data_IF_269327626939
#
_entry.id   IF_269327626939
#
_cell.length_a   1.000
_cell.length_b   1.000
_cell.length_c   1.000
_cell.angle_alpha   90.00
_cell.angle_beta   90.00
_cell.angle_gamma   90.00
#
_symmetry.space_group_name_H-M   'P 1'
#
loop_
_entity.id
_entity.type
_entity.pdbx_description
1 polymer ?
#
# COMPACT_ATOMS: atom_id res chain seq x y z
N UNK A 1 12.86 14.95 6.09
CA UNK A 1 12.50 13.84 5.97
C UNK A 1 13.34 12.82 7.20
N UNK A 2 12.77 11.21 7.18
CA UNK A 2 12.92 10.48 8.59
C UNK A 2 14.27 10.38 8.37
N UNK A 3 14.12 10.22 10.18
CA UNK A 3 15.53 9.49 11.09
C UNK A 3 16.16 8.43 10.30
N UNK A 4 17.31 8.18 10.54
CA UNK A 4 17.61 6.71 9.99
C UNK A 4 17.09 5.64 10.84
N UNK A 5 17.03 5.88 12.37
CA UNK A 5 16.55 5.17 13.08
C UNK A 5 14.98 5.27 12.19
N UNK A 6 14.27 6.04 11.94
CA UNK A 6 12.45 5.96 11.66
C UNK A 6 12.68 5.49 10.63
N UNK A 7 13.55 4.94 9.85
CA UNK A 7 13.50 4.43 8.48
C UNK A 7 13.89 2.86 8.92
N UNK A 8 14.57 2.45 10.03
CA UNK A 8 15.18 1.59 10.37
C UNK A 8 13.56 0.46 11.32
N UNK A 9 12.84 1.35 12.20
CA UNK A 9 12.07 0.74 12.15
C UNK A 9 10.81 0.12 11.32
N UNK A 10 10.32 0.69 10.23
CA UNK A 10 9.56 0.09 8.43
C UNK A 10 10.23 -0.80 8.62
N UNK A 11 11.45 -1.27 8.23
CA UNK A 11 11.94 -2.33 7.26
C UNK A 11 11.82 -3.79 7.54
N UNK A 12 10.83 -4.07 9.10
CA UNK A 12 9.94 -5.26 9.23
C UNK A 12 8.98 -4.78 9.11
N UNK A 13 7.88 -3.83 8.90
CA UNK A 13 6.68 -3.41 8.94
C UNK A 13 5.72 -4.50 8.42
N UNK A 14 4.95 -4.71 8.56
CA UNK A 14 3.57 -5.45 8.41
C UNK A 14 2.81 -4.60 7.13
N UNK A 15 2.79 -4.71 5.88
CA UNK A 15 2.40 -3.99 4.67
C UNK A 15 1.35 -4.85 4.09
N UNK A 16 0.33 -3.84 4.19
CA UNK A 16 -0.68 -3.77 3.36
C UNK A 16 -1.06 -2.93 2.42
N UNK A 17 -2.17 -3.36 1.57
CA UNK A 17 -2.25 -2.27 0.05
C UNK A 17 -3.69 -2.44 -0.14
N UNK A 18 -4.51 -0.89 0.18
CA UNK A 18 -5.95 -1.03 -0.12
C UNK A 18 -6.20 -0.17 -1.59
N UNK A 19 -6.78 -1.48 -2.92
CA UNK A 19 -7.50 -0.37 -3.35
C UNK A 19 -8.86 -0.08 -3.09
N UNK A 20 -8.99 1.26 -3.87
CA UNK A 20 -10.32 1.77 -4.47
C UNK A 20 -10.66 2.39 -5.55
N UNK A 21 -11.61 3.16 -6.05
CA UNK A 21 -11.89 4.06 -6.77
C UNK A 21 -12.49 4.91 -6.48
N UNK A 22 -11.65 6.14 -6.15
CA UNK A 22 -12.41 7.36 -5.50
C UNK A 22 -13.96 7.94 -5.59
N UNK A 23 -13.95 8.30 -6.70
CA UNK A 23 -14.52 8.13 -7.98
C UNK A 23 -16.08 7.64 -8.37
N UNK A 24 -16.19 5.86 -7.73
CA UNK A 24 -17.04 5.35 -7.71
C UNK A 24 -17.40 4.28 -6.58
N UNK A 25 -18.27 4.22 -6.06
CA UNK A 25 -18.56 3.61 -5.18
C UNK A 25 -18.86 1.89 -5.34
N UNK A 26 -17.84 1.62 -5.60
CA UNK A 26 -17.44 -0.05 -5.92
C UNK A 26 -16.49 -0.76 -5.12
N UNK A 27 -16.83 -0.47 -3.60
CA UNK A 27 -16.17 -1.28 -2.77
C UNK A 27 -13.93 -1.10 -2.42
N UNK A 28 -13.54 -1.95 -2.06
CA UNK A 28 -12.73 -1.78 -1.39
C UNK A 28 -12.04 -3.38 -1.51
N UNK A 29 -10.76 -3.22 -2.50
CA UNK A 29 -9.81 -4.75 -2.30
C UNK A 29 -8.38 -4.37 -1.56
N UNK A 30 -8.35 -5.21 -0.25
CA UNK A 30 -7.33 -4.99 0.34
C UNK A 30 -6.58 -6.73 0.25
N UNK A 31 -4.93 -6.20 -0.34
CA UNK A 31 -4.02 -7.20 -0.64
C UNK A 31 -3.16 -6.97 1.01
N UNK A 32 -2.34 -7.94 1.33
CA UNK A 32 -1.08 -8.10 2.07
C UNK A 32 0.23 -8.32 1.16
N UNK A 33 0.82 -7.01 1.42
CA UNK A 33 2.35 -7.29 0.86
C UNK A 33 3.25 -8.43 1.45
N UNK A 34 4.04 -9.45 0.66
CA UNK A 34 4.72 -10.37 0.86
C UNK A 34 5.99 -9.51 1.21
N UNK A 35 6.92 -9.93 2.58
CA UNK A 35 7.94 -9.37 3.28
C UNK A 35 9.14 -10.11 1.84
N UNK A 36 9.81 -9.82 1.46
CA UNK A 36 10.91 -10.28 0.13
C UNK A 36 12.38 -10.38 1.36
N UNK A 37 12.74 -8.49 1.54
CA UNK A 37 13.94 -8.32 2.40
C UNK A 37 13.66 -7.25 3.30
N UNK A 38 14.90 -7.09 4.32
CA UNK A 38 14.40 -5.46 4.72
C UNK A 38 14.38 -3.91 4.02
N UNK A 39 12.75 -3.90 4.39
CA UNK A 39 12.45 -2.23 3.08
C UNK A 39 12.02 -2.82 2.01
N UNK A 40 11.55 -4.00 1.71
CA UNK A 40 11.15 -4.44 0.46
C UNK A 40 10.17 -5.30 0.72
N UNK A 41 9.12 -4.74 0.40
CA UNK A 41 7.61 -5.75 -0.01
C UNK A 41 7.19 -5.51 -1.51
N UNK A 42 6.58 -6.79 -1.51
CA UNK A 42 5.67 -6.52 -2.92
C UNK A 42 4.52 -7.12 -2.89
N UNK A 43 3.45 -6.35 -3.28
CA UNK A 43 1.60 -6.62 -3.19
C UNK A 43 1.94 -6.62 -4.68
N UNK A 44 0.85 -7.44 -5.27
CA UNK A 44 0.75 -7.88 -6.97
C UNK A 44 -1.17 -7.67 -6.42
N UNK A 45 -1.69 -6.46 -7.43
CA UNK A 45 -2.78 -6.14 -7.53
C UNK A 45 -3.33 -6.21 -8.89
N UNK A 46 -4.13 -6.82 -9.15
CA UNK A 46 -5.09 -6.67 -11.04
C UNK A 46 -6.71 -6.03 -10.50
N UNK A 47 -6.03 -4.58 -10.49
CA UNK A 47 -7.39 -4.00 -11.26
C UNK A 47 -8.42 -5.01 -11.80
N UNK A 48 -10.13 -4.78 -11.91
CA UNK A 48 -10.71 -5.69 -12.06
C UNK A 48 -11.66 -4.50 -12.85
N UNK A 49 -11.69 -3.47 -13.20
CA UNK A 49 -11.65 -2.32 -13.91
C UNK A 49 -11.26 -1.38 -14.65
N UNK A 50 -10.99 -0.59 -15.65
CA UNK A 50 -9.95 0.14 -16.76
C UNK A 50 -10.71 1.78 -16.06
N UNK A 51 -9.51 3.08 -15.18
CA UNK A 51 -10.23 3.88 -14.93
C UNK A 51 -9.14 4.75 -13.63
N UNK A 52 -9.30 5.28 -12.75
CA UNK A 52 -8.79 5.92 -11.67
C UNK A 52 -8.61 5.12 -10.43
N UNK A 53 -7.76 4.73 -9.74
CA UNK A 53 -7.41 4.18 -8.60
C UNK A 53 -6.81 4.84 -7.85
N UNK A 54 -6.76 4.47 -6.68
CA UNK A 54 -6.38 5.06 -5.51
C UNK A 54 -5.84 3.53 -4.15
N UNK A 55 -4.60 3.99 -4.58
CA UNK A 55 -3.77 2.83 -3.79
C UNK A 55 -3.69 3.57 -2.28
N UNK A 56 -4.05 3.56 -0.90
CA UNK A 56 -3.46 3.05 0.08
C UNK A 56 -2.51 2.14 0.99
N UNK A 57 -1.18 2.59 0.86
CA UNK A 57 -0.48 1.84 1.87
C UNK A 57 -0.25 1.97 2.77
N UNK A 58 -0.53 0.90 3.98
CA UNK A 58 -0.58 1.15 5.35
C UNK A 58 0.88 0.02 5.89
N UNK A 59 1.52 0.84 6.39
CA UNK A 59 2.75 0.26 7.05
C UNK A 59 2.40 -0.11 8.22
N UNK A 60 2.56 -1.03 8.67
CA UNK A 60 2.21 -1.21 10.41
C UNK A 60 3.62 -1.87 11.28
N UNK A 61 4.12 -0.97 12.34
CA UNK A 61 5.19 -1.70 13.24
C UNK A 61 4.75 -1.06 14.22
N UNK A 62 5.00 -1.70 15.66
CA UNK A 62 5.13 -1.42 17.00
C UNK A 62 4.02 -1.09 17.24
N UNK A 63 2.61 -1.26 16.65
CA UNK A 63 1.35 -0.53 17.10
C UNK A 63 1.05 0.66 16.33
N UNK A 64 1.87 1.36 15.81
CA UNK A 64 1.72 2.63 14.89
C UNK A 64 1.82 2.09 13.35
N UNK A 65 0.71 2.95 12.90
CA UNK A 65 0.74 2.46 11.48
C UNK A 65 0.81 3.94 10.87
N UNK A 66 1.35 3.63 9.54
CA UNK A 66 1.49 4.85 8.28
C UNK A 66 1.09 4.69 7.21
N UNK A 67 -0.07 5.86 6.62
CA UNK A 67 -0.42 5.28 5.29
C UNK A 67 0.35 6.07 4.39
N UNK A 68 0.31 5.98 3.07
CA UNK A 68 0.93 6.66 2.08
C UNK A 68 -0.29 5.91 0.72
N UNK A 69 -0.48 7.18 -0.02
CA UNK A 69 -1.70 7.10 -1.35
C UNK A 69 -0.89 7.61 -2.22
N UNK A 70 -0.90 6.80 -3.27
CA UNK A 70 -0.75 6.97 -4.07
C UNK A 70 -1.86 6.28 -5.73
N UNK A 71 -2.25 7.46 -6.12
CA UNK A 71 -3.19 7.53 -7.67
C UNK A 71 -2.62 6.76 -8.74
N UNK A 72 -3.08 6.48 -9.75
CA UNK A 72 -2.76 5.54 -10.71
C UNK A 72 -4.05 5.28 -11.94
N UNK A 73 -4.01 4.77 -13.02
CA UNK A 73 -4.68 4.90 -14.12
C UNK A 73 -4.23 3.58 -14.41
N UNK A 74 -5.63 2.52 -14.76
CA UNK A 74 -5.61 1.18 -14.98
C UNK A 74 -6.27 1.11 -16.55
N UNK A 75 -5.58 0.91 -17.23
CA UNK A 75 -5.38 1.23 -19.12
C UNK A 75 -5.41 -0.11 -19.66
N UNK A 76 -6.37 -0.52 -20.84
CA UNK A 76 -6.24 -1.79 -21.77
C UNK A 76 -4.78 -2.00 -21.71
#
# INVERSE_FOLDING_TARGET
MLSEAEADKWKNAKVSVTLSMPSMDHGEVQVAAEYMEPGVFVAKIIPTMIGEWKADITLETDGKSSTVSYLFSAEP
#
